data_IF_309506863394
#
_entry.id   IF_309506863394
#
_cell.length_a   1.000
_cell.length_b   1.000
_cell.length_c   1.000
_cell.angle_alpha   90.00
_cell.angle_beta   90.00
_cell.angle_gamma   90.00
#
_symmetry.space_group_name_H-M   'P 1'
#
loop_
_entity.id
_entity.type
_entity.pdbx_description
1 polymer ?
#
# COMPACT_ATOMS: atom_id res chain seq x y z
N UNK A 1 -14.79 -21.73 20.83
CA UNK A 1 -13.04 -21.20 21.09
C UNK A 1 -12.64 -22.76 21.03
N UNK A 2 -13.19 -23.21 21.40
CA UNK A 2 -12.34 -24.62 22.17
C UNK A 2 -11.85 -25.68 21.41
N UNK A 3 -11.71 -25.67 19.72
CA UNK A 3 -11.10 -26.35 18.64
C UNK A 3 -9.95 -25.29 18.10
N UNK A 4 -10.17 -23.87 18.11
CA UNK A 4 -8.79 -23.57 17.90
C UNK A 4 -7.77 -23.47 18.94
N UNK A 5 -8.14 -23.82 20.35
CA UNK A 5 -6.80 -23.84 20.99
C UNK A 5 -6.06 -25.35 21.07
N UNK A 6 -7.05 -26.26 20.73
CA UNK A 6 -6.20 -27.55 20.40
C UNK A 6 -5.64 -27.24 19.20
N UNK A 7 -6.45 -26.96 18.00
CA UNK A 7 -5.21 -26.66 16.90
C UNK A 7 -4.20 -25.86 16.95
N UNK A 8 -4.10 -25.03 17.82
CA UNK A 8 -2.75 -24.18 17.95
C UNK A 8 -1.86 -24.89 18.04
N UNK A 9 -2.33 -25.65 20.00
CA UNK A 9 -1.27 -26.71 20.52
C UNK A 9 -0.64 -27.62 19.82
N UNK A 10 -1.67 -27.96 18.63
CA UNK A 10 -1.07 -29.71 18.02
C UNK A 10 -0.12 -28.45 16.99
N UNK A 11 -0.18 -27.64 16.30
CA UNK A 11 0.40 -27.06 15.39
C UNK A 11 1.84 -26.14 15.65
N UNK A 12 1.89 -25.35 16.62
CA UNK A 12 2.55 -24.42 17.16
C UNK A 12 2.41 -24.40 18.51
N UNK A 13 1.99 -25.09 19.43
CA UNK A 13 1.89 -25.11 20.88
C UNK A 13 0.92 -23.55 21.81
N UNK A 14 2.25 -22.27 21.58
CA UNK A 14 1.51 -21.32 21.78
C UNK A 14 1.87 -20.49 21.16
N UNK A 15 0.94 -19.89 20.82
CA UNK A 15 0.95 -18.34 19.73
C UNK A 15 2.42 -17.43 20.34
N UNK A 16 3.17 -16.70 19.76
CA UNK A 16 4.22 -15.43 19.97
C UNK A 16 3.43 -14.92 20.81
N UNK A 17 3.88 -14.24 21.71
CA UNK A 17 3.40 -13.05 22.62
C UNK A 17 3.84 -11.79 22.44
N UNK A 18 4.67 -11.07 22.52
CA UNK A 18 5.21 -9.96 22.18
C UNK A 18 4.48 -9.06 21.29
N UNK A 19 3.92 -9.33 20.04
CA UNK A 19 3.31 -8.79 19.27
C UNK A 19 1.75 -8.45 19.93
N UNK A 20 1.19 -9.47 20.75
CA UNK A 20 -0.27 -9.45 21.17
C UNK A 20 0.07 -8.63 22.26
N UNK A 21 1.30 -8.77 22.97
CA UNK A 21 1.13 -7.47 24.64
C UNK A 21 1.29 -6.19 23.54
N UNK A 22 2.21 -6.36 22.80
CA UNK A 22 2.42 -4.30 22.35
C UNK A 22 0.90 -3.90 22.17
N UNK A 23 0.10 -5.21 20.70
CA UNK A 23 -1.02 -4.38 21.01
C UNK A 23 -2.52 -4.51 21.46
N UNK A 24 -2.14 -4.95 23.06
CA UNK A 24 -2.63 -4.87 24.16
C UNK A 24 -2.38 -3.83 25.18
N UNK A 25 -1.35 -3.53 24.82
CA UNK A 25 -0.89 -2.30 26.13
C UNK A 25 -0.83 -0.81 25.02
N UNK A 26 -1.07 -0.74 23.56
CA UNK A 26 -1.30 0.40 23.09
C UNK A 26 -2.97 0.51 23.03
N UNK A 27 -3.91 -0.32 23.00
CA UNK A 27 -5.09 -0.17 22.79
C UNK A 27 -5.97 0.07 24.37
N UNK A 28 -5.22 -0.64 25.47
CA UNK A 28 -5.87 -1.16 26.63
C UNK A 28 -5.13 0.73 27.69
N UNK A 29 -4.25 1.61 27.11
CA UNK A 29 -4.07 2.72 27.42
C UNK A 29 -5.14 3.95 26.32
N UNK A 30 -5.43 4.68 27.11
CA UNK A 30 -6.07 5.80 26.82
C UNK A 30 -5.39 6.76 25.72
N UNK A 31 -4.14 7.05 26.18
CA UNK A 31 -3.44 8.14 25.51
C UNK A 31 -2.65 7.47 24.45
N UNK A 32 -1.99 6.34 24.39
CA UNK A 32 -1.82 5.55 23.81
C UNK A 32 -2.50 5.49 22.09
N UNK A 33 -3.32 4.60 22.49
CA UNK A 33 -4.51 4.01 21.65
C UNK A 33 -5.01 5.53 20.67
N UNK A 34 -5.13 6.97 21.67
CA UNK A 34 -5.44 8.40 21.00
C UNK A 34 -4.02 8.24 19.86
N UNK A 35 -2.79 8.34 20.48
CA UNK A 35 -1.57 8.61 19.54
C UNK A 35 -1.92 7.72 18.17
N UNK A 36 -1.74 6.19 18.57
CA UNK A 36 -1.69 5.03 18.03
C UNK A 36 -2.92 5.55 16.09
N UNK A 37 -3.65 5.61 16.82
CA UNK A 37 -5.04 6.12 15.89
C UNK A 37 -4.96 7.92 15.05
N UNK A 38 -4.16 8.38 15.57
CA UNK A 38 -3.58 10.14 15.35
C UNK A 38 -2.63 9.50 13.69
N UNK A 39 -1.86 8.76 14.61
CA UNK A 39 -0.48 8.27 13.30
C UNK A 39 -1.29 7.14 12.35
N UNK A 40 -1.61 6.79 12.61
CA UNK A 40 -2.22 5.72 11.29
C UNK A 40 -3.57 6.76 10.53
N UNK A 41 -4.37 7.85 11.08
CA UNK A 41 -4.81 8.64 10.49
C UNK A 41 -4.38 10.00 9.37
N UNK A 42 -2.98 10.01 10.05
CA UNK A 42 -2.07 10.35 9.26
C UNK A 42 -1.67 9.79 7.69
N UNK A 43 -1.04 8.59 7.77
CA UNK A 43 -0.97 7.11 6.94
C UNK A 43 -2.15 7.05 6.19
N UNK A 44 -2.88 7.03 6.73
CA UNK A 44 -4.36 7.30 5.78
C UNK A 44 -4.59 8.40 4.81
N UNK A 45 -4.20 9.12 5.57
CA UNK A 45 -4.30 10.73 5.08
C UNK A 45 -3.50 10.52 3.80
N UNK A 46 -2.21 10.39 4.01
CA UNK A 46 -1.05 10.28 3.02
C UNK A 46 -1.27 9.74 1.60
N UNK A 47 -1.85 8.30 2.23
CA UNK A 47 -2.00 7.46 0.70
C UNK A 47 -3.06 8.00 0.08
N UNK A 48 -4.79 8.41 0.58
CA UNK A 48 -5.70 9.61 -0.16
C UNK A 48 -5.20 10.20 -0.67
N UNK A 49 -4.32 10.87 -0.24
CA UNK A 49 -3.59 12.62 -1.23
C UNK A 49 -3.09 12.01 -2.42
N UNK A 50 -1.94 10.98 -2.04
CA UNK A 50 -1.45 10.17 -3.74
C UNK A 50 -1.85 9.82 -4.54
N UNK A 51 -3.19 9.05 -3.55
CA UNK A 51 -4.35 8.26 -4.74
C UNK A 51 -4.72 9.41 -5.53
N UNK A 52 -5.24 11.05 -4.92
CA UNK A 52 -5.90 11.67 -5.88
C UNK A 52 -4.92 12.44 -6.64
N UNK A 53 -4.14 12.65 -6.39
CA UNK A 53 -2.42 13.32 -7.04
C UNK A 53 -2.19 11.83 -8.44
N UNK A 54 -2.79 10.98 -8.24
CA UNK A 54 -2.35 9.66 -9.66
C UNK A 54 -3.80 10.23 -10.18
N UNK A 55 -4.76 10.00 -9.35
CA UNK A 55 -5.87 10.10 -10.62
C UNK A 55 -6.24 10.85 -11.25
N UNK A 56 -5.54 12.19 -11.10
CA UNK A 56 -5.75 13.27 -11.56
C UNK A 56 -4.67 13.88 -12.96
N UNK A 57 -4.07 12.60 -12.43
CA UNK A 57 -3.02 12.42 -13.99
C UNK A 57 -3.30 11.70 -15.11
N UNK A 58 -2.96 12.38 -16.53
CA UNK A 58 -3.39 11.67 -17.28
C UNK A 58 -2.11 10.91 -18.37
N UNK A 59 -2.60 9.97 -18.97
CA UNK A 59 -1.16 8.82 -19.06
C UNK A 59 -2.05 8.34 -20.29
N UNK A 60 -1.56 8.72 -21.22
CA UNK A 60 -2.34 8.27 -22.63
C UNK A 60 -3.86 7.52 -22.73
N UNK A 61 -4.23 6.44 -22.89
CA UNK A 61 -5.50 5.98 -22.58
C UNK A 61 -5.59 4.88 -21.49
N UNK A 62 -4.69 5.01 -20.55
CA UNK A 62 -5.04 4.81 -19.11
C UNK A 62 -5.82 5.33 -18.42
N UNK A 63 -7.27 4.48 -17.67
CA UNK A 63 -7.81 5.02 -16.99
C UNK A 63 -7.62 5.21 -15.28
N UNK A 64 -6.45 6.05 -15.00
CA UNK A 64 -6.20 6.88 -14.06
C UNK A 64 -6.83 7.37 -12.76
N UNK A 65 -8.25 7.66 -13.49
CA UNK A 65 -9.11 8.14 -12.62
C UNK A 65 -9.81 6.97 -11.21
N UNK A 66 -9.68 5.80 -11.60
CA UNK A 66 -9.70 4.45 -11.11
C UNK A 66 -9.16 4.05 -9.89
N UNK A 67 -8.09 4.96 -9.64
CA UNK A 67 -7.17 5.16 -8.30
C UNK A 67 -7.81 5.24 -7.28
N UNK A 68 -8.39 6.76 -7.38
CA UNK A 68 -9.15 7.23 -6.68
C UNK A 68 -10.22 6.35 -5.68
N UNK A 69 -10.71 5.80 -6.53
CA UNK A 69 -12.00 5.18 -5.84
C UNK A 69 -11.39 3.72 -4.86
N UNK A 70 -10.08 3.27 -5.53
CA UNK A 70 -9.36 1.89 -4.54
C UNK A 70 -9.12 2.67 -3.21
N UNK A 71 -9.15 1.46 -2.34
CA UNK A 71 -9.28 1.36 -0.73
C UNK A 71 -7.69 0.07 -0.92
N UNK A 72 -6.92 1.00 0.41
CA UNK A 72 -5.56 -0.38 0.44
C UNK A 72 -4.11 0.89 -0.10
N UNK A 73 -3.38 0.18 0.53
CA UNK A 73 -2.15 0.70 -0.01
C UNK A 73 -1.22 0.42 -1.58
N UNK A 74 -2.18 -0.55 -2.17
CA UNK A 74 -1.93 -1.07 -3.67
C UNK A 74 -2.65 -0.48 -4.33
N UNK A 75 -2.19 -0.44 -5.58
CA UNK A 75 -3.40 -0.39 -7.36
C UNK A 75 -2.50 -0.98 -8.19
N UNK A 76 -3.34 -1.97 -8.89
CA UNK A 76 -2.51 -2.70 -10.18
C UNK A 76 -3.04 -1.62 -11.28
N UNK A 77 -1.79 -1.43 -12.05
CA UNK A 77 -2.12 -0.46 -13.34
C UNK A 77 -2.08 -1.64 -14.66
N UNK A 78 -3.08 -1.23 -15.81
CA UNK A 78 -3.49 -1.47 -17.07
C UNK A 78 -1.98 -1.97 -17.41
N UNK A 79 -0.72 -2.31 -17.45
CA UNK A 79 0.37 -2.46 -17.68
C UNK A 79 0.59 -3.97 -18.40
N UNK A 80 1.49 -4.38 -19.34
CA UNK A 80 1.94 -5.49 -19.73
C UNK A 80 3.14 -5.58 -19.07
N UNK A 81 3.70 -6.93 -19.45
CA UNK A 81 5.25 -7.04 -18.64
C UNK A 81 6.36 -6.36 -19.56
N UNK A 82 6.32 -6.63 -20.58
CA UNK A 82 6.70 -5.20 -21.06
C UNK A 82 7.16 -3.67 -20.91
N UNK A 83 5.93 -3.30 -20.50
CA UNK A 83 5.59 -2.12 -20.27
C UNK A 83 6.42 -1.91 -18.86
N UNK A 84 6.54 -2.93 -17.97
CA UNK A 84 6.82 -2.99 -16.44
C UNK A 84 8.48 -3.17 -16.32
N UNK A 85 9.22 -3.98 -17.79
CA UNK A 85 10.44 -3.73 -17.92
C UNK A 85 11.10 -2.67 -18.48
N UNK A 86 10.08 -2.00 -18.91
CA UNK A 86 10.49 -0.57 -19.41
C UNK A 86 10.89 -0.08 -18.34
N UNK A 87 10.13 0.69 -17.35
CA UNK A 87 9.81 1.29 -16.44
C UNK A 87 11.14 1.10 -15.40
N UNK A 88 11.40 -0.47 -15.59
CA UNK A 88 12.45 -0.60 -14.37
C UNK A 88 14.08 -0.25 -14.92
N UNK A 89 13.83 -0.40 -16.54
CA UNK A 89 14.81 -0.57 -16.97
C UNK A 89 15.83 0.63 -17.68
N UNK A 90 14.40 1.61 -17.89
CA UNK A 90 14.88 2.74 -18.57
C UNK A 90 14.31 3.70 -17.84
N UNK A 91 13.88 3.91 -16.72
CA UNK A 91 13.40 4.82 -15.67
C UNK A 91 13.80 4.39 -14.02
N UNK A 92 14.32 2.99 -13.78
CA UNK A 92 14.79 2.94 -12.45
C UNK A 92 13.06 2.90 -11.58
N UNK A 93 12.01 2.39 -12.21
CA UNK A 93 10.79 2.74 -11.21
C UNK A 93 10.67 1.16 -11.48
N UNK A 94 10.34 0.47 -9.93
CA UNK A 94 10.15 -1.13 -9.66
C UNK A 94 8.91 -1.14 -9.28
N UNK A 95 8.18 -1.66 -9.23
CA UNK A 95 6.72 -2.47 -8.88
C UNK A 95 6.95 -4.43 -9.42
N UNK A 96 5.26 -5.04 -8.80
CA UNK A 96 5.79 -6.14 -9.08
C UNK A 96 5.35 -6.26 -10.45
N UNK A 97 5.64 -7.70 -10.91
CA UNK A 97 5.80 -8.32 -12.76
C UNK A 97 4.30 -7.85 -12.53
N UNK A 98 3.43 -8.26 -11.83
CA UNK A 98 1.85 -7.93 -12.14
C UNK A 98 1.09 -6.52 -12.39
N UNK A 99 1.96 -5.79 -12.46
CA UNK A 99 1.65 -4.17 -12.29
C UNK A 99 1.27 -3.47 -11.08
N UNK A 100 1.19 -3.96 -10.00
CA UNK A 100 1.06 -3.62 -8.92
C UNK A 100 1.93 -2.54 -8.07
N UNK A 101 1.61 -1.58 -7.84
CA UNK A 101 1.78 -0.29 -7.24
C UNK A 101 1.96 0.32 -5.64
N UNK A 102 2.94 0.30 -5.18
CA UNK A 102 2.34 0.60 -3.52
C UNK A 102 2.16 2.16 -3.87
N UNK A 103 1.06 2.32 -3.32
CA UNK A 103 1.18 3.76 -2.91
C UNK A 103 1.14 4.36 -1.99
N UNK A 104 1.23 3.84 -0.71
CA UNK A 104 1.89 4.45 0.71
C UNK A 104 3.37 4.69 -0.28
N UNK A 105 3.87 4.07 -1.04
CA UNK A 105 5.27 3.96 -0.23
C UNK A 105 5.54 5.46 -1.88
N UNK A 106 5.02 5.70 -2.36
CA UNK A 106 5.22 6.55 -3.67
C UNK A 106 5.24 8.32 -2.77
N UNK A 107 5.93 8.82 -2.91
CA UNK A 107 5.94 10.41 -2.18
C UNK A 107 5.19 11.25 -3.17
N UNK A 108 4.84 12.22 -2.42
CA UNK A 108 4.01 13.61 -3.91
C UNK A 108 4.67 13.92 -4.63
N UNK A 109 5.89 14.29 -4.11
CA UNK A 109 7.43 14.93 -5.09
C UNK A 109 7.64 14.15 -6.27
N UNK A 110 7.66 12.93 -6.10
CA UNK A 110 7.81 11.59 -7.30
C UNK A 110 6.98 11.54 -7.64
N UNK A 111 5.79 11.81 -7.92
CA UNK A 111 4.46 11.56 -8.84
C UNK A 111 4.85 12.16 -10.09
N UNK A 112 5.08 13.26 -10.19
CA UNK A 112 5.31 14.03 -11.79
C UNK A 112 6.36 12.68 -12.65
N UNK A 113 7.48 12.77 -12.00
CA UNK A 113 8.76 11.78 -12.62
C UNK A 113 7.82 10.56 -13.08
N UNK A 114 6.55 9.64 -12.06
CA UNK A 114 6.32 8.60 -12.38
C UNK A 114 5.39 9.11 -13.28
N UNK A 115 4.48 9.21 -13.65
CA UNK A 115 3.67 9.82 -14.56
C UNK A 115 3.97 10.08 -16.06
N UNK A 116 5.64 11.15 -15.89
CA UNK A 116 6.26 11.15 -16.92
C UNK A 116 6.58 9.57 -17.48
N UNK A 117 7.50 9.07 -16.77
CA UNK A 117 7.91 7.22 -16.81
C UNK A 117 6.23 6.09 -17.66
N UNK A 118 5.38 6.47 -17.22
CA UNK A 118 4.07 5.71 -17.35
C UNK A 118 3.68 6.38 -18.93
N UNK A 119 3.65 7.53 -19.21
CA UNK A 119 3.31 8.17 -20.19
C UNK A 119 4.22 7.51 -21.50
N UNK A 120 5.70 7.45 -21.57
CA UNK A 120 7.04 6.90 -22.18
C UNK A 120 6.99 5.97 -22.55
N UNK A 121 6.46 4.82 -21.61
CA UNK A 121 6.10 3.24 -21.84
C UNK A 121 4.55 2.76 -22.38
N UNK A 122 3.71 3.69 -21.86
CA UNK A 122 1.70 3.22 -21.76
C UNK A 122 1.61 3.18 -23.47
#
# INVERSE_FOLDING_TARGET
MSNLAAIARANYSMPPDHGAAIVREVLSDEALRASWREELDQIRSHIKRTRRQLAAARVNSMPMHLIADQKGMFSTLPLNDAQVTALREQHGIYMTDSARINVAGLREADIPRFVEALKAVA
#
